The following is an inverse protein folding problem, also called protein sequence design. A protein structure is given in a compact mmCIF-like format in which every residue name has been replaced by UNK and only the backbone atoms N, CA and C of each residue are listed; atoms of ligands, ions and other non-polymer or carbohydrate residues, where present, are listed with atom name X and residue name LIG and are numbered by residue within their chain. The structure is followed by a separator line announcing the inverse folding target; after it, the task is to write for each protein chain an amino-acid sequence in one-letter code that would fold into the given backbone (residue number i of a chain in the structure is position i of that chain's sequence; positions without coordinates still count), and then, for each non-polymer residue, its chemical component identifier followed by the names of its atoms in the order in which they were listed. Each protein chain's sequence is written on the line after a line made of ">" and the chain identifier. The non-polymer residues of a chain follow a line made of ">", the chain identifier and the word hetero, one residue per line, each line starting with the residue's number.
data_IF_511718230959
#
_entry.id   IF_511718230959
#
_cell.length_a   1.000
_cell.length_b   1.000
_cell.length_c   1.000
_cell.angle_alpha   90.00
_cell.angle_beta   90.00
_cell.angle_gamma   90.00
#
_symmetry.space_group_name_H-M   'P 1'
#
loop_
_entity.id
_entity.type
_entity.pdbx_description
1 polymer ?
#
# COMPACT_ATOMS: atom_id res chain seq x y z
N UNK A 1 -10.29 24.17 33.92
CA UNK A 1 -10.14 22.82 33.14
C UNK A 1 -9.18 22.52 33.02
N UNK A 2 -8.28 21.78 33.94
CA UNK A 2 -6.79 21.50 33.81
C UNK A 2 -6.81 21.00 32.24
N UNK A 3 -5.58 21.28 31.64
CA UNK A 3 -5.33 20.51 30.35
C UNK A 3 -4.36 19.23 31.34
N UNK A 4 -5.01 18.23 30.98
CA UNK A 4 -4.37 16.91 31.49
C UNK A 4 -3.62 16.51 30.11
N UNK A 5 -2.01 16.59 30.18
CA UNK A 5 -1.02 16.06 29.44
C UNK A 5 -1.41 14.50 29.30
N UNK A 6 -1.59 14.43 27.78
CA UNK A 6 -1.90 13.08 27.47
C UNK A 6 -0.79 12.79 27.57
N UNK A 7 -0.35 11.18 28.24
CA UNK A 7 0.55 10.26 28.72
C UNK A 7 1.21 10.18 27.12
N UNK A 8 2.90 10.85 27.51
CA UNK A 8 3.80 10.44 26.60
C UNK A 8 4.11 9.11 26.21
N UNK A 9 3.63 8.66 25.24
CA UNK A 9 3.98 7.86 24.15
C UNK A 9 4.75 6.67 24.07
N UNK A 10 5.14 5.94 24.60
CA UNK A 10 5.94 4.91 24.91
C UNK A 10 6.99 5.27 23.76
N UNK A 11 8.48 5.20 24.23
CA UNK A 11 9.46 5.46 23.07
C UNK A 11 9.68 4.39 22.34
N UNK A 12 9.33 4.64 20.77
CA UNK A 12 9.29 3.37 20.30
C UNK A 12 10.98 2.85 19.28
N UNK A 13 11.00 1.99 20.40
CA UNK A 13 12.70 1.26 20.16
C UNK A 13 12.90 0.35 18.80
N UNK A 14 11.71 -0.06 17.91
CA UNK A 14 11.81 -0.39 16.71
C UNK A 14 11.22 0.21 15.60
N UNK A 15 11.85 0.15 14.36
CA UNK A 15 11.48 0.39 13.25
C UNK A 15 11.10 -0.43 12.75
N UNK A 16 9.55 -0.16 11.39
CA UNK A 16 9.09 -1.14 10.85
C UNK A 16 9.52 -1.22 9.59
N UNK A 17 9.65 -2.18 8.74
CA UNK A 17 10.40 -2.62 7.58
C UNK A 17 10.18 -1.63 7.03
N UNK A 18 8.80 -0.77 6.75
CA UNK A 18 8.73 0.49 5.33
C UNK A 18 9.59 1.58 5.86
N UNK A 19 9.40 1.85 7.18
CA UNK A 19 10.05 2.64 7.83
C UNK A 19 11.71 2.93 7.47
N UNK A 20 12.61 1.63 7.66
CA UNK A 20 14.04 1.06 7.04
C UNK A 20 13.75 1.05 5.67
N UNK A 21 13.07 0.71 4.98
CA UNK A 21 12.81 0.56 3.58
C UNK A 21 13.23 2.38 2.75
N UNK A 22 12.23 2.99 3.78
CA UNK A 22 12.04 4.49 3.80
C UNK A 22 12.83 5.02 3.42
N UNK A 23 13.89 4.90 4.78
CA UNK A 23 15.29 5.51 5.43
C UNK A 23 16.14 5.32 4.14
N UNK A 24 16.17 4.24 3.46
CA UNK A 24 17.40 3.96 2.57
C UNK A 24 17.08 4.41 1.22
N UNK A 25 15.66 4.41 1.13
CA UNK A 25 15.55 4.90 -0.56
C UNK A 25 15.42 6.63 -0.34
N UNK A 26 16.01 6.99 0.93
CA UNK A 26 16.11 8.31 1.05
C UNK A 26 17.09 9.08 0.23
N UNK A 27 17.34 10.03 -0.76
CA UNK A 27 18.46 10.62 -1.58
C UNK A 27 19.65 11.28 -0.23
N UNK A 28 20.52 11.01 -0.29
CA UNK A 28 21.47 11.94 0.88
C UNK A 28 22.13 12.42 -0.48
N UNK A 29 23.14 13.25 0.53
CA UNK A 29 24.15 14.23 -0.44
C UNK A 29 25.65 13.22 -0.46
N UNK A 30 26.15 12.99 -1.41
CA UNK A 30 27.35 12.16 -1.82
C UNK A 30 26.73 11.16 -3.21
N UNK A 31 27.23 10.27 -2.66
CA UNK A 31 26.99 9.16 -4.13
C UNK A 31 26.53 7.91 -3.40
N UNK A 32 25.38 7.66 -3.79
CA UNK A 32 24.67 6.30 -3.41
C UNK A 32 24.80 5.37 -4.45
N UNK A 33 25.26 4.26 -4.06
CA UNK A 33 25.54 3.29 -4.89
C UNK A 33 24.26 2.60 -5.08
N UNK A 34 23.19 2.55 -4.32
CA UNK A 34 22.08 1.98 -4.28
C UNK A 34 20.84 2.23 -5.40
N UNK A 35 21.12 4.24 -5.59
CA UNK A 35 20.58 4.83 -6.46
C UNK A 35 20.84 4.88 -7.68
N UNK A 36 22.39 4.70 -8.02
CA UNK A 36 22.92 4.08 -9.08
C UNK A 36 23.16 3.29 -9.76
N UNK A 37 22.73 2.30 -9.23
CA UNK A 37 22.74 0.68 -9.78
C UNK A 37 21.37 0.12 -10.76
N UNK A 38 20.92 1.38 -11.69
CA UNK A 38 20.09 0.86 -12.59
C UNK A 38 18.77 0.15 -12.11
N UNK A 39 18.96 -1.43 -13.06
CA UNK A 39 17.99 -1.72 -12.99
C UNK A 39 17.93 -2.33 -12.04
N UNK A 40 19.24 -2.71 -11.03
CA UNK A 40 19.37 -3.21 -9.57
C UNK A 40 18.63 -2.56 -8.13
N UNK A 41 18.45 -1.30 -8.47
CA UNK A 41 17.89 -0.50 -7.90
C UNK A 41 15.91 -0.68 -8.37
N UNK A 42 15.95 -1.04 -9.43
CA UNK A 42 14.38 -1.29 -9.27
C UNK A 42 14.09 -2.65 -9.11
N UNK A 43 15.02 -3.48 -9.17
CA UNK A 43 14.80 -4.63 -8.35
C UNK A 43 14.74 -4.86 -6.64
N UNK A 44 15.71 -4.14 -6.25
CA UNK A 44 15.77 -4.12 -5.09
C UNK A 44 14.59 -3.05 -4.24
N UNK A 45 13.80 -2.26 -4.98
CA UNK A 45 12.50 -1.55 -4.80
C UNK A 45 11.50 -2.71 -4.95
N UNK A 46 10.97 -3.49 -5.72
CA UNK A 46 10.23 -4.79 -5.98
C UNK A 46 10.67 -5.60 -5.03
N UNK A 47 11.73 -6.03 -4.61
CA UNK A 47 12.14 -6.83 -3.58
C UNK A 47 11.44 -6.54 -1.58
N UNK A 48 11.86 -4.91 -1.29
CA UNK A 48 11.69 -4.48 -0.59
C UNK A 48 9.88 -4.75 -0.45
N UNK A 49 8.84 -3.95 -1.44
CA UNK A 49 7.76 -4.16 -1.53
C UNK A 49 7.38 -5.14 -1.01
N UNK A 50 7.49 -6.48 -2.05
CA UNK A 50 6.67 -7.52 -1.70
C UNK A 50 7.14 -8.05 -0.15
N UNK A 51 8.88 -7.69 0.14
CA UNK A 51 8.99 -8.64 1.92
C UNK A 51 8.10 -7.42 2.79
N UNK A 52 7.52 -6.42 2.21
CA UNK A 52 6.85 -5.56 3.57
C UNK A 52 5.23 -6.20 3.36
N UNK A 53 4.91 -5.79 2.16
CA UNK A 53 3.54 -6.84 1.91
C UNK A 53 3.43 -7.99 2.13
N UNK A 54 4.53 -8.94 2.42
CA UNK A 54 4.49 -10.42 2.99
C UNK A 54 4.09 -9.78 4.34
N UNK A 55 5.03 -9.38 4.79
CA UNK A 55 4.74 -8.67 6.17
C UNK A 55 3.50 -8.49 7.00
N UNK A 56 2.56 -7.98 6.13
CA UNK A 56 1.58 -7.36 6.35
C UNK A 56 0.67 -8.64 6.15
N UNK A 57 0.44 -9.16 5.65
CA UNK A 57 -0.28 -10.11 5.22
C UNK A 57 0.11 -11.44 6.34
N UNK A 58 1.11 -11.77 6.59
CA UNK A 58 1.25 -12.43 7.80
C UNK A 58 0.63 -11.84 8.87
N UNK A 59 1.02 -10.61 9.57
CA UNK A 59 0.04 -10.11 10.37
C UNK A 59 -1.41 -10.07 10.47
N UNK A 60 -1.65 -9.97 8.92
CA UNK A 60 -3.11 -10.14 8.95
C UNK A 60 -3.44 -11.40 9.32
N UNK A 61 -2.81 -12.66 8.88
CA UNK A 61 -3.11 -13.96 9.03
C UNK A 61 -3.27 -14.44 10.41
N UNK A 62 -2.06 -13.55 11.21
CA UNK A 62 -1.67 -14.43 12.86
C UNK A 62 -3.02 -13.73 13.71
N UNK A 63 -3.25 -12.01 13.41
CA UNK A 63 -4.18 -11.19 14.38
C UNK A 63 -5.53 -11.10 13.47
N UNK A 64 -6.12 -12.33 13.59
CA UNK A 64 -7.50 -11.86 12.89
C UNK A 64 -8.37 -11.49 14.31
N UNK A 65 -7.77 -12.54 15.51
CA UNK A 65 -8.91 -12.01 16.32
C UNK A 65 -8.83 -10.70 16.46
N UNK A 66 -8.13 -9.54 16.41
CA UNK A 66 -8.16 -8.36 17.32
C UNK A 66 -8.31 -8.06 15.49
N UNK A 67 -8.02 -7.85 14.33
CA UNK A 67 -9.20 -7.17 13.18
C UNK A 67 -11.09 -6.95 13.18
N UNK A 68 -11.53 -7.24 14.79
CA UNK A 68 -12.89 -7.41 14.73
C UNK A 68 -13.46 -8.42 13.51
N UNK A 69 -12.73 -9.58 13.42
CA UNK A 69 -13.36 -10.55 12.57
C UNK A 69 -14.64 -11.15 13.30
N UNK A 70 -15.11 -11.10 14.55
CA UNK A 70 -16.64 -11.52 15.37
C UNK A 70 -17.26 -11.19 14.31
N UNK A 71 -17.53 -10.07 13.69
CA UNK A 71 -18.36 -10.00 12.68
C UNK A 71 -18.76 -10.75 11.67
N UNK A 72 -18.26 -11.28 11.16
CA UNK A 72 -17.91 -12.46 10.37
C UNK A 72 -17.84 -14.36 11.28
N UNK A 73 -18.34 -14.27 12.36
CA UNK A 73 -18.70 -15.53 12.79
C UNK A 73 -19.85 -16.35 12.25
N UNK A 74 -20.65 -15.34 11.98
CA UNK A 74 -21.82 -16.32 11.04
C UNK A 74 -21.60 -16.71 9.89
N UNK A 75 -21.02 -15.78 9.32
CA UNK A 75 -20.48 -16.05 7.65
C UNK A 75 -19.47 -17.61 7.97
N UNK A 76 -18.95 -17.70 9.13
CA UNK A 76 -17.54 -18.66 9.14
C UNK A 76 -18.23 -20.28 9.32
N UNK A 77 -19.69 -19.58 10.70
CA UNK A 77 -20.23 -20.86 10.69
C UNK A 77 -21.06 -21.62 9.76
N UNK A 78 -21.94 -20.51 8.56
CA UNK A 78 -22.41 -21.44 7.55
C UNK A 78 -21.84 -21.74 6.57
N UNK A 79 -20.41 -21.33 6.48
CA UNK A 79 -19.42 -22.35 5.57
C UNK A 79 -19.10 -23.49 6.23
N UNK A 80 -18.84 -23.45 7.42
CA UNK A 80 -18.28 -24.86 8.09
C UNK A 80 -19.71 -25.45 8.22
N UNK A 81 -20.61 -25.54 8.25
CA UNK A 81 -21.87 -26.28 8.46
C UNK A 81 -21.82 -26.61 6.95
N UNK A 82 -21.65 -26.21 5.89
CA UNK A 82 -22.05 -26.08 4.37
C UNK A 82 -20.60 -26.72 4.16
N UNK A 83 -19.60 -27.13 4.40
CA UNK A 83 -18.44 -27.91 3.95
C UNK A 83 -18.64 -29.18 5.13
N UNK A 84 -18.82 -29.27 6.05
CA UNK A 84 -19.44 -30.50 6.95
C UNK A 84 -20.53 -31.46 6.31
N UNK A 85 -21.24 -30.43 5.74
CA UNK A 85 -22.18 -31.38 4.38
C UNK A 85 -22.23 -32.08 3.40
N UNK A 86 -20.90 -31.67 3.10
CA UNK A 86 -20.13 -32.19 1.62
C UNK A 86 -19.15 -32.69 1.79
N UNK A 87 -18.74 -33.19 3.27
CA UNK A 87 -17.54 -34.06 3.61
C UNK A 87 -16.01 -32.97 3.18
N UNK A 88 -15.99 -32.00 3.24
CA UNK A 88 -15.04 -30.83 2.54
C UNK A 88 -14.38 -30.67 4.30
N UNK A 89 -13.35 -30.70 3.79
CA UNK A 89 -11.95 -30.09 5.47
C UNK A 89 -12.12 -28.74 4.60
N UNK A 90 -12.47 -27.72 5.97
CA UNK A 90 -12.40 -26.46 5.60
C UNK A 90 -10.73 -25.98 6.16
N UNK A 91 -10.02 -25.79 5.09
CA UNK A 91 -8.81 -24.70 5.71
C UNK A 91 -8.83 -24.12 6.41
N UNK A 92 -8.06 -23.35 6.70
CA UNK A 92 -7.88 -22.14 7.72
C UNK A 92 -8.14 -20.55 7.21
N UNK A 93 -9.14 -19.86 7.03
CA UNK A 93 -9.94 -18.76 6.52
C UNK A 93 -9.58 -17.55 7.40
N UNK A 94 -9.07 -16.38 6.48
CA UNK A 94 -8.02 -15.90 6.41
C UNK A 94 -9.22 -14.51 5.62
N UNK A 95 -9.33 -13.89 6.87
CA UNK A 95 -10.62 -12.38 6.08
C UNK A 95 -9.49 -11.73 6.01
N UNK A 96 -8.93 -10.80 4.39
CA UNK A 96 -8.30 -9.77 4.20
C UNK A 96 -9.32 -8.53 4.67
N UNK A 97 -8.86 -7.30 5.37
CA UNK A 97 -9.68 -6.12 5.55
C UNK A 97 -9.73 -5.72 4.63
N UNK A 98 -10.76 -4.52 3.92
CA UNK A 98 -10.76 -3.61 2.84
C UNK A 98 -9.39 -2.85 2.59
N UNK A 99 -9.16 -2.50 3.65
CA UNK A 99 -7.52 -1.88 4.28
C UNK A 99 -6.48 -2.02 2.92
N UNK A 100 -6.65 -3.97 3.09
CA UNK A 100 -5.41 -4.25 2.03
C UNK A 100 -6.17 -4.23 0.59
N UNK A 101 -5.06 -3.54 -0.19
CA UNK A 101 -5.00 -2.83 -1.35
C UNK A 101 -5.19 -3.58 -2.62
N UNK A 102 -6.03 -3.82 -3.50
CA UNK A 102 -6.15 -5.40 -4.31
C UNK A 102 -7.19 -6.48 -3.57
N UNK A 103 -7.44 -6.64 -2.53
CA UNK A 103 -8.45 -7.35 -2.24
C UNK A 103 -9.97 -7.66 -2.90
N UNK A 104 -10.63 -8.63 -3.05
CA UNK A 104 -11.94 -8.28 -3.30
C UNK A 104 -12.61 -7.66 -2.59
N UNK A 105 -12.34 -7.09 -1.44
CA UNK A 105 -13.10 -5.91 -0.43
C UNK A 105 -12.85 -4.95 -0.68
N UNK A 106 -11.38 -4.66 -1.13
CA UNK A 106 -10.47 -3.05 -1.32
C UNK A 106 -11.78 -3.25 -2.59
N UNK A 107 -11.36 -3.51 -3.58
CA UNK A 107 -12.29 -3.19 -4.80
C UNK A 107 -13.71 -3.03 -4.41
N UNK A 108 -14.66 -4.02 -3.67
CA UNK A 108 -16.11 -3.51 -3.27
C UNK A 108 -16.44 -2.04 -3.01
N UNK A 109 -15.43 -2.12 -1.82
CA UNK A 109 -15.03 -0.39 -1.11
C UNK A 109 -14.93 0.16 -2.06
N UNK A 110 -13.78 0.45 -3.14
CA UNK A 110 -13.62 1.10 -4.16
C UNK A 110 -14.84 1.52 -4.96
N UNK A 111 -15.50 0.42 -5.48
CA UNK A 111 -17.14 0.34 -6.57
C UNK A 111 -17.89 0.90 -5.07
N UNK A 112 -18.26 1.02 -4.14
CA UNK A 112 -19.29 1.42 -3.24
C UNK A 112 -19.37 2.98 -3.08
N UNK A 113 -17.96 3.35 -2.67
CA UNK A 113 -17.42 4.74 -2.74
C UNK A 113 -17.80 5.30 -4.16
N UNK A 114 -17.18 5.01 -5.20
CA UNK A 114 -17.31 5.42 -6.45
C UNK A 114 -19.25 5.59 -7.01
N UNK A 115 -20.05 4.51 -6.36
CA UNK A 115 -21.18 4.65 -6.39
C UNK A 115 -22.07 6.11 -5.31
N UNK A 116 -20.98 6.08 -4.28
CA UNK A 116 -21.44 7.18 -3.25
C UNK A 116 -21.08 8.74 -4.06
N UNK A 117 -20.37 8.80 -4.96
CA UNK A 117 -19.68 10.02 -5.45
C UNK A 117 -21.46 10.26 -6.93
N UNK A 118 -21.04 9.22 -7.70
CA UNK A 118 -22.25 9.14 -8.40
C UNK A 118 -23.48 10.03 -8.42
N UNK A 119 -24.22 8.81 -7.17
CA UNK A 119 -25.67 9.46 -6.04
C UNK A 119 -25.41 10.81 -5.88
N UNK A 120 -24.38 11.16 -5.62
CA UNK A 120 -24.23 12.99 -4.91
C UNK A 120 -23.53 13.76 -6.21
N UNK A 121 -23.43 13.27 -7.02
CA UNK A 121 -22.76 14.37 -8.11
C UNK A 121 -23.32 14.33 -9.24
N UNK A 122 -24.08 12.88 -9.30
CA UNK A 122 -24.24 12.71 -11.30
C UNK A 122 -23.43 11.67 -11.84
N UNK A 123 -23.81 11.07 -12.95
CA UNK A 123 -23.21 10.49 -13.67
C UNK A 123 -21.67 11.18 -14.45
N UNK A 124 -20.23 10.94 -14.01
CA UNK A 124 -19.54 11.71 -14.99
C UNK A 124 -19.52 11.28 -16.54
N UNK A 125 -19.68 12.22 -16.81
CA UNK A 125 -19.42 12.71 -18.19
C UNK A 125 -18.17 12.50 -18.87
N UNK A 126 -16.71 13.06 -18.36
CA UNK A 126 -15.87 12.92 -18.96
C UNK A 126 -14.81 11.48 -18.26
N UNK A 127 -13.83 11.26 -19.07
CA UNK A 127 -12.67 10.23 -18.65
C UNK A 127 -11.41 11.14 -18.66
N UNK A 128 -10.63 11.41 -17.78
CA UNK A 128 -9.40 12.13 -18.46
C UNK A 128 -8.50 11.23 -18.35
N UNK A 129 -7.24 11.20 -19.14
CA UNK A 129 -6.58 10.04 -18.70
C UNK A 129 -5.04 11.10 -18.55
N UNK A 130 -4.12 10.78 -17.60
CA UNK A 130 -2.85 12.03 -17.48
C UNK A 130 -1.87 10.71 -17.61
N UNK A 131 -1.33 10.72 -18.91
CA UNK A 131 0.36 10.53 -18.80
C UNK A 131 1.34 11.14 -18.21
N UNK A 132 2.36 10.34 -17.44
CA UNK A 132 3.49 11.18 -17.31
C UNK A 132 4.26 11.22 -18.60
N UNK A 133 4.91 12.60 -18.86
CA UNK A 133 5.97 13.05 -19.24
C UNK A 133 7.08 12.53 -18.98
N UNK A 134 8.72 11.48 -19.56
CA UNK A 134 9.64 11.32 -18.71
C UNK A 134 10.71 12.60 -19.13
N UNK A 135 10.43 13.56 -19.91
CA UNK A 135 10.58 14.75 -20.32
C UNK A 135 10.72 16.02 -19.37
N UNK A 136 10.07 15.59 -18.10
CA UNK A 136 9.34 16.91 -17.54
C UNK A 136 10.70 17.41 -16.82
N UNK A 137 10.90 19.11 -16.88
CA UNK A 137 12.13 19.53 -16.03
C UNK A 137 12.40 19.17 -14.99
N UNK A 138 11.41 19.00 -14.42
CA UNK A 138 11.06 18.32 -12.82
C UNK A 138 11.76 16.98 -12.83
N UNK A 139 11.50 16.20 -13.48
CA UNK A 139 12.44 14.62 -13.35
C UNK A 139 13.99 14.92 -13.91
N UNK A 140 14.01 15.64 -15.06
CA UNK A 140 15.39 16.09 -15.82
C UNK A 140 16.78 16.95 -14.60
N UNK A 141 15.68 18.03 -13.83
CA UNK A 141 16.76 18.86 -13.09
C UNK A 141 16.62 17.76 -11.51
N UNK A 142 15.90 16.86 -11.27
CA UNK A 142 16.21 16.39 -10.47
C UNK A 142 16.99 15.00 -10.32
N UNK A 143 17.91 14.57 -11.41
CA UNK A 143 18.55 13.59 -11.51
C UNK A 143 19.86 14.29 -11.73
N UNK A 144 20.72 13.42 -11.22
CA UNK A 144 22.13 13.27 -11.01
C UNK A 144 23.17 12.93 -12.31
N UNK A 145 24.28 13.73 -12.86
CA UNK A 145 24.70 13.09 -14.12
C UNK A 145 23.99 12.88 -15.12
N UNK A 146 24.42 11.64 -15.56
CA UNK A 146 23.53 10.78 -17.22
C UNK A 146 23.02 9.73 -16.48
N UNK A 147 22.08 9.57 -15.46
CA UNK A 147 20.89 8.66 -14.73
C UNK A 147 19.81 9.01 -16.06
N UNK A 148 19.03 7.63 -16.57
CA UNK A 148 17.78 8.03 -17.38
C UNK A 148 16.82 7.90 -16.69
N UNK A 149 15.39 8.69 -16.92
CA UNK A 149 14.47 8.75 -16.41
C UNK A 149 13.62 6.80 -16.31
N UNK A 150 13.90 6.31 -16.89
CA UNK A 150 13.83 4.51 -16.76
C UNK A 150 14.12 3.82 -15.69
N UNK A 151 15.42 4.50 -15.13
CA UNK A 151 16.16 3.88 -14.10
C UNK A 151 16.08 4.28 -12.29
N UNK A 152 14.60 5.28 -12.81
CA UNK A 152 14.84 6.15 -11.59
C UNK A 152 12.49 6.01 -11.56
N UNK A 153 11.94 5.38 -11.47
CA UNK A 153 10.86 5.29 -11.30
C UNK A 153 10.15 6.03 -10.14
N UNK A 154 11.09 6.10 -8.90
CA UNK A 154 10.83 6.50 -7.57
C UNK A 154 10.68 8.31 -7.88
N UNK A 155 12.09 8.45 -8.96
CA UNK A 155 11.57 10.18 -9.04
C UNK A 155 10.49 10.64 -10.41
N UNK A 156 9.92 9.77 -11.34
CA UNK A 156 9.07 9.76 -12.00
C UNK A 156 7.93 9.74 -11.46
N UNK A 157 7.32 8.66 -10.84
CA UNK A 157 6.38 8.64 -9.95
C UNK A 157 5.72 10.03 -8.80
N UNK A 158 7.03 10.64 -8.19
CA UNK A 158 7.13 11.35 -7.35
C UNK A 158 6.38 12.71 -8.11
N UNK A 159 7.30 13.05 -9.08
CA UNK A 159 7.45 14.32 -9.82
C UNK A 159 5.20 13.98 -10.68
N UNK A 160 4.85 12.94 -11.24
CA UNK A 160 3.89 12.86 -11.46
C UNK A 160 2.77 12.94 -10.40
N UNK A 161 2.77 12.50 -9.18
CA UNK A 161 1.93 12.38 -7.98
C UNK A 161 2.15 14.24 -7.80
N UNK A 162 3.63 14.82 -7.75
CA UNK A 162 3.22 16.20 -7.62
C UNK A 162 2.59 17.29 -8.46
N UNK A 163 2.80 16.66 -10.29
CA UNK A 163 1.55 17.06 -10.80
C UNK A 163 0.01 16.95 -10.89
N UNK A 164 -0.36 16.31 -10.76
CA UNK A 164 -2.11 15.67 -10.02
C UNK A 164 -2.43 15.66 -8.58
N UNK A 165 -1.70 16.35 -7.94
CA UNK A 165 -1.97 16.54 -6.19
C UNK A 165 -1.62 17.91 -6.01
#
# INVERSE_FOLDING_TARGET
>A
MEYVEERRSAKRNRVTQLQFYAYRLSVRSGFSLLHSSGKLFQQYVIDSYVKTEGSRLNYIRLNQKDLRVEFYRGLLDALTTRASNNNLRVGKLVIRPSSFQGSPRSMQQNYQDAISMVRKFGRPDLFVTFTCNPSWPEILNAMQGRERPENRPDIVVRVFNMKLS
#
